data_IF_464734098295
#
_entry.id   IF_464734098295
#
_cell.length_a   1.000
_cell.length_b   1.000
_cell.length_c   1.000
_cell.angle_alpha   90.00
_cell.angle_beta   90.00
_cell.angle_gamma   90.00
#
_symmetry.space_group_name_H-M   'P 1'
#
loop_
_entity.id
_entity.type
_entity.pdbx_description
1 polymer ?
#
# COMPACT_ATOMS: atom_id res chain seq x y z
N UNK A 1 13.81 29.34 -0.07
CA UNK A 1 12.44 29.33 -0.73
C UNK A 1 12.64 30.12 -1.77
N UNK A 2 12.71 29.39 -2.73
CA UNK A 2 12.62 29.35 -4.17
C UNK A 2 12.66 28.09 -4.96
N UNK A 3 12.80 27.72 -6.41
CA UNK A 3 12.20 26.87 -6.68
C UNK A 3 11.35 25.93 -6.69
N UNK A 4 9.95 26.10 -7.26
CA UNK A 4 9.92 25.96 -8.54
C UNK A 4 8.55 26.79 -9.45
N UNK A 5 8.86 27.42 -10.03
CA UNK A 5 7.92 27.68 -11.37
C UNK A 5 7.72 26.97 -12.35
N UNK A 6 7.49 25.67 -12.83
CA UNK A 6 7.20 24.80 -13.75
C UNK A 6 6.16 25.56 -14.48
N UNK A 7 5.80 26.14 -15.71
CA UNK A 7 4.87 26.45 -16.54
C UNK A 7 3.89 25.14 -16.26
N UNK A 8 2.79 25.47 -15.68
CA UNK A 8 1.68 24.63 -15.72
C UNK A 8 1.50 24.09 -16.87
N UNK A 9 1.67 24.01 -18.10
CA UNK A 9 1.59 23.53 -19.36
C UNK A 9 2.88 22.51 -19.36
N UNK A 10 4.04 22.73 -18.83
CA UNK A 10 5.14 21.79 -18.67
C UNK A 10 4.85 20.71 -17.69
N UNK A 11 3.69 21.16 -16.26
CA UNK A 11 3.46 20.27 -15.66
C UNK A 11 2.30 18.88 -16.25
N UNK A 12 1.67 19.63 -16.43
CA UNK A 12 -0.05 19.16 -17.72
C UNK A 12 1.27 17.90 -18.40
N UNK A 13 2.13 18.12 -19.52
CA UNK A 13 2.56 17.17 -20.28
C UNK A 13 3.28 16.22 -19.33
N UNK A 14 4.12 16.62 -18.64
CA UNK A 14 4.36 15.68 -17.34
C UNK A 14 3.68 14.76 -16.40
N UNK A 15 2.44 15.14 -16.21
CA UNK A 15 1.35 14.40 -16.11
C UNK A 15 0.66 13.12 -17.10
N UNK A 16 0.76 13.81 -18.33
CA UNK A 16 0.04 13.08 -19.17
C UNK A 16 1.51 11.81 -19.99
N UNK A 17 2.21 12.04 -20.04
CA UNK A 17 3.49 11.24 -19.99
C UNK A 17 3.47 10.17 -19.10
N UNK A 18 3.52 10.53 -17.80
CA UNK A 18 3.21 9.32 -17.10
C UNK A 18 1.88 8.60 -16.99
N UNK A 19 0.78 9.13 -17.28
CA UNK A 19 -0.29 8.17 -17.39
C UNK A 19 -0.66 7.25 -18.77
N UNK A 20 0.15 7.70 -19.86
CA UNK A 20 0.50 7.15 -20.93
C UNK A 20 1.72 5.73 -20.93
N UNK A 21 2.55 6.21 -19.95
CA UNK A 21 3.30 5.13 -19.62
C UNK A 21 2.86 3.88 -18.90
N UNK A 22 2.21 4.50 -17.46
CA UNK A 22 1.14 3.49 -16.73
C UNK A 22 0.09 2.81 -18.13
N UNK A 23 -0.40 3.62 -18.94
CA UNK A 23 -1.62 2.89 -19.51
C UNK A 23 -1.01 1.93 -20.74
N UNK A 24 0.47 1.80 -21.24
CA UNK A 24 1.15 1.40 -22.12
C UNK A 24 1.38 0.39 -21.45
N UNK A 25 1.22 -0.45 -20.08
CA UNK A 25 2.17 -1.55 -19.73
C UNK A 25 1.00 -2.85 -19.77
N UNK A 26 -0.38 -2.74 -19.02
CA UNK A 26 -1.16 -3.56 -20.10
C UNK A 26 -1.23 -3.99 -21.14
N UNK A 27 -1.18 -3.24 -22.32
CA UNK A 27 -1.12 -3.77 -23.67
C UNK A 27 0.24 -4.34 -23.92
N UNK A 28 1.04 -3.83 -23.27
CA UNK A 28 2.96 -4.59 -23.28
C UNK A 28 2.70 -5.69 -22.81
N UNK A 29 2.06 -6.55 -21.44
CA UNK A 29 1.43 -7.56 -21.19
C UNK A 29 0.68 -7.77 -21.89
N UNK A 30 0.27 -7.34 -22.75
CA UNK A 30 -1.14 -8.47 -23.33
C UNK A 30 -0.14 -8.77 -25.20
N UNK A 31 0.44 -8.03 -25.75
CA UNK A 31 1.75 -8.48 -26.49
C UNK A 31 2.29 -9.36 -26.29
N UNK A 32 2.51 -9.98 -25.09
CA UNK A 32 3.73 -11.08 -24.77
C UNK A 32 5.18 -10.36 -24.28
N UNK A 33 5.39 -9.20 -24.59
CA UNK A 33 6.49 -8.54 -24.55
C UNK A 33 6.84 -8.62 -22.66
N UNK A 34 6.26 -8.81 -21.96
CA UNK A 34 6.70 -8.71 -20.62
C UNK A 34 6.28 -10.15 -20.02
N UNK A 35 7.72 -10.58 -19.72
CA UNK A 35 7.70 -11.94 -19.06
C UNK A 35 7.25 -11.88 -17.55
N UNK A 36 6.32 -13.13 -16.70
CA UNK A 36 6.23 -12.80 -15.20
C UNK A 36 6.99 -12.16 -14.55
N UNK A 37 8.43 -12.11 -14.74
CA UNK A 37 9.66 -11.88 -14.03
C UNK A 37 9.46 -10.76 -13.88
N UNK A 38 8.92 -9.60 -15.39
CA UNK A 38 8.82 -8.41 -15.57
C UNK A 38 7.65 -7.72 -15.05
N UNK A 39 6.61 -8.53 -14.83
CA UNK A 39 5.61 -8.32 -14.12
C UNK A 39 5.88 -7.94 -12.49
N UNK A 40 6.74 -8.98 -12.08
CA UNK A 40 6.28 -9.25 -10.87
C UNK A 40 7.30 -8.19 -9.92
N UNK A 41 8.57 -7.75 -10.94
CA UNK A 41 9.31 -6.68 -10.54
C UNK A 41 8.63 -4.98 -10.78
N UNK A 42 8.09 -5.09 -11.84
CA UNK A 42 7.00 -3.39 -11.42
C UNK A 42 5.77 -3.65 -10.93
N UNK A 43 5.77 -4.59 -10.39
CA UNK A 43 4.33 -5.11 -8.72
C UNK A 43 5.36 -4.44 -8.12
N UNK A 44 6.13 -5.45 -7.56
CA UNK A 44 7.26 -4.34 -6.66
C UNK A 44 7.29 -2.92 -6.78
N UNK A 45 7.64 -2.82 -7.77
CA UNK A 45 8.00 -1.20 -8.25
C UNK A 45 7.40 -0.10 -8.08
N UNK A 46 6.11 -0.53 -8.33
CA UNK A 46 4.90 0.95 -7.37
C UNK A 46 4.52 0.70 -6.34
N UNK A 47 4.54 -0.89 -5.81
CA UNK A 47 3.94 -1.02 -4.52
C UNK A 47 5.20 -0.24 -3.68
N UNK A 48 6.49 -0.51 -4.23
CA UNK A 48 7.66 0.34 -3.19
C UNK A 48 7.54 2.16 -3.50
N UNK A 49 7.22 2.21 -4.66
CA UNK A 49 7.06 3.73 -5.27
C UNK A 49 5.84 4.68 -4.73
N UNK A 50 4.99 3.69 -4.22
CA UNK A 50 3.47 4.35 -3.25
C UNK A 50 4.12 4.04 -1.91
N UNK A 51 4.42 3.25 -1.22
CA UNK A 51 4.89 3.62 0.30
C UNK A 51 6.17 4.81 -0.05
N UNK A 52 6.62 5.27 -0.79
CA UNK A 52 7.74 5.94 -0.70
C UNK A 52 7.12 7.66 -1.03
N UNK A 53 6.17 7.21 -1.81
CA UNK A 53 5.33 8.61 -1.93
C UNK A 53 4.50 8.86 -0.63
N UNK A 54 3.62 8.22 -0.04
CA UNK A 54 3.36 8.33 1.02
C UNK A 54 4.20 8.69 2.21
N UNK A 55 5.21 8.10 2.09
CA UNK A 55 6.11 8.54 3.50
C UNK A 55 6.98 10.01 3.09
N UNK A 56 6.89 10.37 1.86
CA UNK A 56 7.35 11.83 1.32
C UNK A 56 5.90 12.95 1.47
N UNK A 57 5.11 12.29 1.24
CA UNK A 57 4.09 13.15 2.03
C UNK A 57 3.65 13.94 3.50
N UNK A 58 3.97 12.65 3.50
CA UNK A 58 3.96 13.08 5.85
C UNK A 58 5.27 13.91 6.22
N UNK A 59 6.39 13.25 5.36
CA UNK A 59 7.57 14.00 5.88
C UNK A 59 7.91 15.48 5.11
N UNK A 60 7.82 15.23 4.32
CA UNK A 60 7.32 16.63 3.42
C UNK A 60 6.70 17.77 3.57
N UNK A 61 5.43 17.65 3.54
CA UNK A 61 4.36 18.64 4.22
C UNK A 61 4.35 19.01 5.57
N UNK A 62 4.44 17.67 6.43
CA UNK A 62 4.29 17.95 8.13
C UNK A 62 5.74 17.93 8.56
N UNK A 63 7.01 17.76 8.36
CA UNK A 63 8.34 17.64 8.83
C UNK A 63 8.37 16.71 10.26
N UNK A 64 7.69 15.91 9.98
CA UNK A 64 7.60 14.60 10.72
C UNK A 64 8.34 13.39 10.42
N UNK A 65 8.84 12.53 10.53
CA UNK A 65 9.19 11.00 10.28
C UNK A 65 8.55 10.09 10.74
N UNK A 66 7.64 9.68 10.05
CA UNK A 66 6.76 8.40 10.52
C UNK A 66 7.12 7.13 9.81
N UNK A 67 7.46 6.35 11.42
CA UNK A 67 7.94 4.25 10.96
C UNK A 67 6.57 3.80 11.02
N UNK A 68 5.55 4.53 11.52
CA UNK A 68 4.33 3.52 11.32
C UNK A 68 3.63 3.17 9.59
N UNK A 69 4.05 3.40 8.73
CA UNK A 69 3.45 2.96 7.48
C UNK A 69 3.91 1.62 7.42
N UNK A 70 4.66 1.13 7.84
CA UNK A 70 4.83 -0.61 8.06
C UNK A 70 3.58 -1.76 8.49
N UNK A 71 3.12 -0.94 9.52
CA UNK A 71 1.87 -1.42 10.44
C UNK A 71 0.32 -1.24 9.60
N UNK A 72 0.51 -0.16 9.01
CA UNK A 72 -0.32 0.02 7.92
C UNK A 72 -0.59 -0.62 6.57
N UNK A 73 0.29 -1.04 6.12
CA UNK A 73 0.81 -1.75 5.00
C UNK A 73 0.84 -3.26 5.81
N UNK A 74 0.90 -3.51 6.72
CA UNK A 74 0.54 -5.51 7.13
C UNK A 74 -0.87 -5.23 7.40
N UNK A 75 -1.96 -3.91 8.06
CA UNK A 75 -3.23 -4.58 7.98
C UNK A 75 -4.10 -4.63 6.37
N UNK A 76 -3.26 -3.74 5.90
CA UNK A 76 -3.95 -3.98 4.33
C UNK A 76 -3.74 -5.42 3.61
N UNK A 77 -2.61 -5.84 3.90
CA UNK A 77 -2.23 -7.06 3.61
C UNK A 77 -2.61 -8.12 4.20
N UNK A 78 -3.28 -8.43 5.66
CA UNK A 78 -3.78 -9.11 6.09
C UNK A 78 -5.49 -9.06 5.96
N UNK A 79 -5.56 -7.79 5.67
CA UNK A 79 -7.41 -7.63 5.48
C UNK A 79 -7.54 -8.19 4.28
N UNK A 80 -6.99 -8.14 3.29
CA UNK A 80 -6.91 -8.67 1.61
C UNK A 80 -6.78 -10.39 1.90
N UNK A 81 -5.78 -11.07 2.76
CA UNK A 81 -5.52 -12.45 2.79
C UNK A 81 -6.78 -13.07 3.75
N UNK A 82 -7.52 -12.28 5.05
CA UNK A 82 -8.39 -13.25 5.42
C UNK A 82 -9.93 -12.80 4.70
N UNK A 83 -10.15 -11.61 4.18
CA UNK A 83 -11.11 -11.13 3.61
C UNK A 83 -11.80 -13.00 2.93
N UNK A 84 -11.53 -13.41 2.39
CA UNK A 84 -11.93 -14.38 1.25
C UNK A 84 -11.97 -15.95 2.52
N UNK A 85 -11.85 -16.07 3.76
CA UNK A 85 -12.51 -16.56 4.77
C UNK A 85 -13.63 -15.94 5.29
N UNK A 86 -13.98 -15.05 5.27
CA UNK A 86 -15.19 -14.32 5.70
C UNK A 86 -16.22 -14.23 4.55
N UNK A 87 -15.94 -13.85 3.09
CA UNK A 87 -16.66 -13.31 1.89
C UNK A 87 -16.63 -14.73 0.84
N UNK A 88 -17.91 -15.11 0.45
CA UNK A 88 -17.57 -15.80 -0.47
C UNK A 88 -17.37 -15.27 -1.97
N UNK A 89 -16.02 -15.43 -2.41
CA UNK A 89 -15.82 -14.71 -3.86
C UNK A 89 -15.74 -13.54 -3.84
N UNK A 90 -15.29 -12.77 -3.18
CA UNK A 90 -14.69 -11.14 -3.28
C UNK A 90 -14.03 -11.05 -4.66
N UNK A 91 -14.51 -10.21 -5.06
CA UNK A 91 -13.87 -9.71 -6.38
C UNK A 91 -12.63 -8.36 -6.16
N UNK A 92 -11.83 -8.78 -6.77
CA UNK A 92 -10.02 -7.76 -6.16
C UNK A 92 -10.90 -6.04 -5.96
N UNK A 93 -11.93 -5.53 -6.27
CA UNK A 93 -12.56 -4.15 -6.52
C UNK A 93 -12.92 -4.22 -4.87
N UNK A 94 -13.99 -5.49 -4.38
CA UNK A 94 -14.00 -5.24 -3.09
C UNK A 94 -12.94 -5.47 -1.91
N UNK A 95 -12.12 -6.09 -2.09
CA UNK A 95 -10.72 -6.45 -1.54
C UNK A 95 -9.84 -5.00 -1.20
N UNK A 96 -9.53 -3.91 -2.11
CA UNK A 96 -8.91 -3.17 -2.35
C UNK A 96 -9.89 -2.31 -1.74
N UNK A 97 -11.14 -1.81 -1.96
CA UNK A 97 -11.53 -0.84 -0.86
C UNK A 97 -11.94 -1.30 0.54
N UNK A 98 -12.42 -2.92 0.97
CA UNK A 98 -11.84 -3.52 2.37
C UNK A 98 -10.38 -2.78 2.84
N UNK A 99 -9.59 -3.10 1.97
CA UNK A 99 -7.88 -2.92 2.52
C UNK A 99 -7.88 -1.86 2.77
N UNK A 100 -8.18 -0.50 1.76
CA UNK A 100 -8.23 1.23 2.03
C UNK A 100 -8.93 1.00 3.57
N UNK A 101 -10.37 0.90 3.69
CA UNK A 101 -11.01 1.05 5.35
C UNK A 101 -10.12 0.86 5.84
N UNK A 102 -10.21 -0.22 6.34
CA UNK A 102 -9.39 -0.75 7.61
C UNK A 102 -7.97 -0.25 7.65
N UNK A 103 -6.81 -0.05 6.59
CA UNK A 103 -6.06 0.66 6.86
C UNK A 103 -6.05 2.16 7.43
N UNK A 104 -7.04 2.36 6.98
CA UNK A 104 -7.70 4.01 7.37
C UNK A 104 -8.39 4.15 8.89
N UNK A 105 -8.81 3.46 9.46
CA UNK A 105 -9.28 2.99 10.26
C UNK A 105 -8.23 3.03 11.61
N UNK A 106 -7.49 2.34 11.50
CA UNK A 106 -6.36 1.36 11.89
C UNK A 106 -5.16 3.15 11.61
N UNK A 107 -4.94 3.88 10.81
CA UNK A 107 -4.44 4.81 10.85
C UNK A 107 -4.94 6.07 11.77
N UNK A 108 -6.16 6.03 11.28
CA UNK A 108 -7.08 7.35 12.37
C UNK A 108 -6.72 7.00 13.85
N UNK A 109 -6.64 5.37 14.05
CA UNK A 109 -6.41 5.62 15.85
C UNK A 109 -5.21 5.97 16.20
N UNK A 110 -4.23 5.51 15.30
CA UNK A 110 -2.42 5.39 15.70
C UNK A 110 -2.27 6.46 15.51
N UNK A 111 -3.18 7.74 14.20
CA UNK A 111 -2.87 8.73 14.17
C UNK A 111 -3.27 9.80 15.19
N UNK A 112 -4.52 9.63 15.83
CA UNK A 112 -4.95 10.26 16.97
C UNK A 112 -4.17 10.14 18.60
N UNK A 113 -3.34 9.25 18.81
CA UNK A 113 -2.14 9.06 19.96
C UNK A 113 -1.09 9.56 19.62
N UNK A 114 -0.56 9.81 17.89
CA UNK A 114 0.41 10.03 17.64
C UNK A 114 0.78 11.51 17.65
N UNK A 115 0.03 12.25 16.99
CA UNK A 115 -0.04 13.28 16.43
C UNK A 115 0.00 14.55 17.76
N UNK A 116 -0.01 14.18 18.71
CA UNK A 116 -0.07 14.91 20.24
C UNK A 116 1.83 14.97 20.49
N UNK A 117 2.49 14.32 19.76
CA UNK A 117 4.11 14.54 19.82
C UNK A 117 4.74 15.27 19.06
N UNK A 118 6.03 15.29 19.57
CA UNK A 118 6.60 16.61 18.44
C UNK A 118 7.95 15.30 18.16
N UNK A 119 8.05 15.77 16.65
CA UNK A 119 9.09 15.03 16.01
C UNK A 119 9.80 14.11 16.58
N UNK A 120 10.95 14.26 16.91
CA UNK A 120 11.30 12.92 17.60
C UNK A 120 10.49 11.35 18.32
N UNK A 121 10.01 12.18 19.19
CA UNK A 121 8.66 11.66 19.72
C UNK A 121 7.84 10.70 18.85
N UNK A 122 7.48 11.75 17.84
CA UNK A 122 6.46 10.91 17.07
C UNK A 122 7.15 9.96 16.51
N UNK A 123 8.39 10.01 15.80
CA UNK A 123 8.77 8.90 15.18
C UNK A 123 9.33 7.71 16.19
N UNK A 124 9.70 7.68 17.69
CA UNK A 124 9.76 6.65 18.13
C UNK A 124 8.28 6.34 18.81
N UNK A 125 7.10 6.79 18.46
CA UNK A 125 5.93 6.35 19.17
C UNK A 125 5.45 5.42 17.80
N UNK A 126 5.88 5.80 16.40
CA UNK A 126 5.10 5.26 15.44
C UNK A 126 6.22 4.04 15.19
N UNK A 127 7.22 4.11 15.16
CA UNK A 127 8.13 2.43 16.02
C UNK A 127 7.13 1.45 16.90
N UNK A 128 7.20 2.13 17.78
CA UNK A 128 6.83 1.58 19.24
C UNK A 128 5.10 0.82 18.66
N UNK A 129 3.97 1.47 18.44
CA UNK A 129 3.02 0.78 17.37
C UNK A 129 3.09 0.17 16.60
N UNK A 130 4.31 0.50 15.63
CA UNK A 130 4.21 -0.66 14.45
C UNK A 130 5.08 -2.14 15.19
N UNK A 131 6.05 -2.53 16.23
CA UNK A 131 6.59 -3.35 17.02
C UNK A 131 5.36 -3.87 18.16
N UNK A 132 4.02 -2.91 18.49
CA UNK A 132 3.12 -3.71 18.67
C UNK A 132 2.14 -4.14 17.56
N UNK A 133 2.18 -3.84 16.66
CA UNK A 133 1.32 -4.76 15.55
C UNK A 133 2.21 -5.83 15.17
N UNK A 134 3.31 -5.70 14.79
CA UNK A 134 4.17 -7.21 14.38
C UNK A 134 3.89 -8.03 15.51
N UNK A 135 4.28 -7.38 16.77
CA UNK A 135 4.05 -8.50 17.97
C UNK A 135 2.58 -9.41 18.04
N UNK A 136 1.71 -8.34 17.67
CA UNK A 136 0.00 -8.68 17.67
C UNK A 136 -0.26 -9.90 16.85
N UNK A 137 0.35 -9.43 15.48
CA UNK A 137 0.86 -11.18 13.87
C UNK A 137 0.80 -11.56 14.65
N UNK A 138 2.15 -11.86 15.33
CA UNK A 138 2.79 -13.35 15.78
C UNK A 138 2.09 -14.42 17.66
N UNK A 139 1.28 -13.18 17.75
CA UNK A 139 0.86 -14.10 18.81
C UNK A 139 -0.59 -14.35 18.60
N UNK A 140 -1.21 -13.30 17.63
CA UNK A 140 -2.85 -14.05 17.09
C UNK A 140 -2.22 -14.96 15.87
N UNK A 141 -1.58 -16.12 16.32
CA UNK A 141 -1.16 -17.61 15.69
C UNK A 141 -2.98 -18.13 14.91
N UNK A 142 -3.59 -18.15 15.90
CA UNK A 142 -4.71 -18.78 15.48
C UNK A 142 -5.87 -18.13 14.11
N UNK A 143 -5.41 -16.97 14.16
CA UNK A 143 -5.89 -15.72 13.47
C UNK A 143 -5.22 -15.68 11.94
N UNK A 144 -3.97 -15.14 12.45
CA UNK A 144 -3.26 -14.66 11.30
C UNK A 144 -2.38 -15.45 10.51
N UNK A 145 -2.14 -16.99 11.01
CA UNK A 145 -0.47 -17.68 10.71
C UNK A 145 0.07 -17.47 11.25
N UNK A 146 0.26 -16.53 12.23
CA UNK A 146 1.88 -16.03 12.59
C UNK A 146 2.83 -16.08 11.98
N UNK A 147 4.02 -16.89 12.02
CA UNK A 147 5.41 -16.81 11.23
C UNK A 147 5.07 -17.47 9.89
N UNK A 148 4.05 -18.36 9.81
CA UNK A 148 3.49 -18.99 8.40
C UNK A 148 2.89 -18.54 7.26
N UNK A 149 2.09 -16.72 7.59
CA UNK A 149 1.58 -16.53 7.02
C UNK A 149 0.19 -17.18 6.19
N UNK A 150 -0.05 -16.43 5.46
CA UNK A 150 -1.73 -16.68 4.60
C UNK A 150 -1.55 -16.98 3.23
N UNK A 151 -1.57 -18.22 2.33
CA UNK A 151 -1.40 -17.69 0.84
C UNK A 151 -3.24 -17.77 0.41
N UNK A 152 -2.81 -16.30 -0.33
CA UNK A 152 -3.75 -15.75 -0.91
C UNK A 152 -3.87 -16.19 -2.51
N UNK A 153 -4.96 -16.84 -2.86
CA UNK A 153 -5.19 -17.20 -4.03
C UNK A 153 -5.66 -16.03 -5.12
N UNK A 154 -5.16 -15.87 -6.15
CA UNK A 154 -5.56 -14.87 -6.97
C UNK A 154 -7.30 -14.85 -6.91
N UNK A 155 -7.69 -13.57 -7.49
CA UNK A 155 -8.94 -13.47 -7.35
C UNK A 155 -9.54 -12.92 -9.13
N UNK A 156 -10.84 -13.11 -9.34
CA UNK A 156 -11.00 -12.53 -10.61
C UNK A 156 -11.08 -10.96 -10.33
N UNK A 157 -10.65 -9.95 -11.33
CA UNK A 157 -10.81 -8.58 -11.43
C UNK A 157 -11.97 -8.50 -12.52
N UNK A 158 -12.49 -7.37 -12.34
CA UNK A 158 -13.79 -7.29 -13.22
C UNK A 158 -14.68 -8.32 -13.98
N UNK A 159 -14.83 -9.24 -13.38
CA UNK A 159 -15.54 -10.34 -13.21
C UNK A 159 -14.59 -11.69 -14.47
N UNK A 160 -13.33 -10.68 -14.84
CA UNK A 160 -12.29 -11.86 -15.61
C UNK A 160 -11.86 -12.56 -14.70
N UNK A 161 -11.49 -14.14 -14.88
CA UNK A 161 -10.58 -14.84 -13.66
C UNK A 161 -9.43 -14.42 -14.66
N UNK A 162 -8.28 -14.21 -13.62
CA UNK A 162 -7.31 -14.20 -14.08
C UNK A 162 -7.10 -15.78 -13.99
N UNK A 163 -6.77 -16.36 -15.37
CA UNK A 163 -6.23 -18.07 -15.10
C UNK A 163 -4.64 -17.26 -15.20
N UNK A 164 -4.16 -18.65 -13.87
CA UNK A 164 -2.91 -18.44 -13.86
C UNK A 164 -2.95 -19.92 -15.28
#
# INVERSE_FOLDING_TARGET
MSIIHVSAKKQLIGYAVMLLVFASVPLLVRAGILTDFHQNLLMYAIIFAIAGLAFNILLGYSGLLSFGHAAYFAVGAYTVALAPQFIQAPSYEILLILAIISSAIVSMAFGYIAVRLTRIFFAIMTLALTQLVWALILKLYWYTGGSDGINVKAKPLLGIPFNE
#
